data_IF_311569894598
#
_entry.id   IF_311569894598
#
_cell.length_a   1.000
_cell.length_b   1.000
_cell.length_c   1.000
_cell.angle_alpha   90.00
_cell.angle_beta   90.00
_cell.angle_gamma   90.00
#
_symmetry.space_group_name_H-M   'P 1'
#
loop_
_entity.id
_entity.type
_entity.pdbx_description
1 polymer ?
#
# COMPACT_ATOMS: atom_id res chain seq x y z
N UNK A 1 13.44 6.97 -62.04
CA UNK A 1 13.61 7.82 -61.50
C UNK A 1 13.45 8.53 -60.06
N UNK A 2 14.07 8.38 -58.82
CA UNK A 2 13.84 8.49 -57.50
C UNK A 2 12.57 8.27 -56.66
N UNK A 3 12.75 6.55 -55.58
CA UNK A 3 13.41 6.10 -54.62
C UNK A 3 12.13 6.39 -54.01
N UNK A 4 12.16 5.14 -53.04
CA UNK A 4 10.83 5.17 -51.89
C UNK A 4 12.09 5.60 -50.44
N UNK A 5 11.73 6.43 -49.91
CA UNK A 5 12.53 6.96 -48.49
C UNK A 5 11.40 6.34 -47.35
N UNK A 6 11.49 5.46 -46.83
CA UNK A 6 11.37 5.86 -45.26
C UNK A 6 11.34 4.26 -44.47
N UNK A 7 13.03 3.52 -44.06
CA UNK A 7 13.15 2.75 -43.34
C UNK A 7 13.63 3.71 -42.54
N UNK A 8 13.21 3.38 -40.98
CA UNK A 8 13.86 3.85 -39.73
C UNK A 8 12.88 4.59 -38.64
N UNK A 9 12.25 3.63 -37.77
CA UNK A 9 11.70 4.28 -36.78
C UNK A 9 11.56 3.01 -35.50
N UNK A 10 12.21 2.55 -35.20
CA UNK A 10 12.62 1.64 -34.22
C UNK A 10 11.62 0.46 -33.58
N UNK A 11 11.56 -0.59 -33.55
CA UNK A 11 12.39 -1.26 -32.67
C UNK A 11 12.11 -0.81 -31.29
N UNK A 12 10.87 -0.91 -30.87
CA UNK A 12 10.67 -0.77 -29.20
C UNK A 12 9.49 -2.18 -28.75
N UNK A 13 9.97 -3.02 -29.56
CA UNK A 13 9.08 -4.47 -28.81
C UNK A 13 10.06 -5.18 -28.39
N UNK A 14 11.14 -4.95 -28.33
CA UNK A 14 12.45 -5.99 -28.23
C UNK A 14 12.68 -6.00 -26.61
N UNK A 15 12.49 -4.46 -25.82
CA UNK A 15 13.26 -4.33 -24.87
C UNK A 15 12.04 -4.63 -23.39
N UNK A 16 10.99 -5.16 -23.95
CA UNK A 16 10.02 -5.57 -22.82
C UNK A 16 9.94 -7.00 -22.03
N UNK A 17 11.13 -7.99 -22.76
CA UNK A 17 11.30 -9.04 -22.69
C UNK A 17 12.79 -9.21 -21.65
N UNK A 18 13.40 -8.27 -21.01
CA UNK A 18 14.40 -8.49 -20.25
C UNK A 18 13.69 -8.19 -18.68
N UNK A 19 12.60 -7.61 -18.56
CA UNK A 19 12.79 -7.45 -16.85
C UNK A 19 11.39 -8.39 -16.32
N UNK A 20 10.99 -9.27 -16.96
CA UNK A 20 10.19 -10.40 -16.73
C UNK A 20 10.83 -11.33 -15.37
N UNK A 21 12.19 -11.49 -15.20
CA UNK A 21 12.90 -12.32 -14.40
C UNK A 21 12.86 -11.57 -13.24
N UNK A 22 12.59 -10.34 -12.97
CA UNK A 22 12.75 -10.02 -11.44
C UNK A 22 11.08 -10.66 -10.44
N UNK A 23 11.49 -11.64 -10.06
CA UNK A 23 10.66 -12.05 -9.02
C UNK A 23 9.89 -11.46 -8.17
N UNK A 24 8.72 -11.55 -7.85
CA UNK A 24 7.81 -10.85 -6.72
C UNK A 24 8.64 -11.01 -5.81
N UNK A 25 9.04 -10.40 -4.85
CA UNK A 25 9.49 -10.52 -3.67
C UNK A 25 7.97 -9.59 -2.57
N UNK A 26 7.65 -10.06 -2.00
CA UNK A 26 6.52 -9.34 -0.82
C UNK A 26 6.82 -8.58 -0.29
N UNK A 27 8.44 -8.40 0.10
CA UNK A 27 9.40 -7.76 0.89
C UNK A 27 9.89 -6.84 0.06
N UNK A 28 9.90 -6.86 -1.10
CA UNK A 28 10.67 -5.80 -1.88
C UNK A 28 9.42 -5.50 -2.95
N UNK A 29 8.40 -5.14 -2.96
CA UNK A 29 7.26 -4.63 -3.43
C UNK A 29 7.67 -3.74 -4.81
N UNK A 30 8.42 -2.39 -4.02
CA UNK A 30 8.86 -1.62 -5.06
C UNK A 30 9.72 -2.12 -6.00
N UNK A 31 10.10 -2.99 -5.90
CA UNK A 31 11.58 -3.45 -6.38
C UNK A 31 11.01 -4.36 -7.61
N UNK A 32 10.20 -4.76 -7.86
CA UNK A 32 9.67 -6.08 -8.70
C UNK A 32 8.94 -5.73 -9.76
N UNK A 33 8.62 -6.42 -10.70
CA UNK A 33 7.21 -6.24 -11.92
C UNK A 33 5.88 -5.67 -11.37
N UNK A 34 5.53 -5.20 -10.36
CA UNK A 34 4.63 -5.47 -9.65
C UNK A 34 4.55 -3.75 -8.76
N UNK A 35 5.38 -2.84 -9.03
CA UNK A 35 5.98 -1.95 -8.21
C UNK A 35 4.63 -1.17 -8.76
N UNK A 36 4.58 -0.69 -9.64
CA UNK A 36 3.12 0.25 -9.99
C UNK A 36 2.11 0.06 -9.15
N UNK A 37 1.60 -1.49 -9.48
CA UNK A 37 0.31 -1.58 -8.84
C UNK A 37 0.18 -1.43 -7.36
N UNK A 38 1.58 -2.03 -6.48
CA UNK A 38 1.80 -1.80 -4.92
C UNK A 38 1.68 -0.18 -4.90
N UNK A 39 2.38 0.33 -5.62
CA UNK A 39 2.61 2.16 -5.53
C UNK A 39 1.27 2.88 -5.56
N UNK A 40 0.57 2.54 -6.72
CA UNK A 40 -0.69 2.87 -6.80
C UNK A 40 -2.05 2.43 -5.53
N UNK A 41 -1.65 1.31 -5.43
CA UNK A 41 -2.54 0.52 -4.21
C UNK A 41 -2.12 1.75 -3.04
N UNK A 42 -1.13 1.56 -2.90
CA UNK A 42 -0.43 2.75 -1.34
C UNK A 42 -0.41 4.27 -1.35
N UNK A 43 -1.05 4.54 -2.52
CA UNK A 43 -1.85 5.81 -3.11
C UNK A 43 -2.22 6.29 -1.42
N UNK A 44 -2.15 7.28 -0.72
CA UNK A 44 -3.49 7.87 -0.18
C UNK A 44 -4.83 8.65 -0.96
N UNK A 45 -5.88 8.03 -0.79
CA UNK A 45 -6.84 8.66 -1.45
C UNK A 45 -7.31 10.00 -1.28
N UNK A 46 -7.54 10.96 -2.04
CA UNK A 46 -7.31 11.97 -1.60
C UNK A 46 -8.57 12.70 -0.67
N UNK A 47 -9.51 12.42 -0.85
CA UNK A 47 -10.57 12.41 0.48
C UNK A 47 -10.07 12.22 2.06
N UNK A 48 -9.05 11.23 1.87
CA UNK A 48 -8.81 11.31 3.36
C UNK A 48 -7.12 11.75 3.50
N UNK A 49 -6.57 12.42 2.34
CA UNK A 49 -5.22 12.69 3.08
C UNK A 49 -5.09 13.24 4.13
N UNK A 50 -5.95 14.31 4.25
CA UNK A 50 -5.59 15.00 5.62
C UNK A 50 -5.67 14.31 7.03
N UNK A 51 -6.94 13.30 6.70
CA UNK A 51 -7.51 12.52 8.00
C UNK A 51 -5.74 11.68 8.30
N UNK A 52 -5.55 11.05 7.10
CA UNK A 52 -4.42 10.23 7.05
C UNK A 52 -3.26 10.28 7.47
N UNK A 53 -2.78 11.61 7.22
CA UNK A 53 -1.63 11.95 7.56
C UNK A 53 -1.60 12.45 9.05
N UNK A 54 -2.77 13.08 9.53
CA UNK A 54 -3.08 13.36 11.32
C UNK A 54 -3.22 12.21 12.14
N UNK A 55 -3.71 11.22 11.22
CA UNK A 55 -3.32 9.71 11.92
C UNK A 55 -2.48 9.78 12.29
N UNK A 56 -1.75 8.88 10.96
CA UNK A 56 -0.04 8.49 11.17
C UNK A 56 0.90 9.31 11.91
N UNK A 57 0.78 10.30 12.41
CA UNK A 57 1.35 11.18 12.40
C UNK A 57 1.22 11.28 14.37
N UNK A 58 0.07 10.89 14.82
CA UNK A 58 -0.57 10.59 15.92
C UNK A 58 -0.24 9.20 16.63
N UNK A 59 -0.19 8.47 15.60
CA UNK A 59 -0.26 6.80 15.71
C UNK A 59 0.95 6.23 15.99
N UNK A 60 1.93 7.09 15.60
CA UNK A 60 3.03 6.40 15.23
C UNK A 60 4.43 7.54 14.73
N UNK A 61 3.88 8.80 14.68
CA UNK A 61 5.03 9.76 14.57
C UNK A 61 5.52 9.75 13.17
N UNK A 62 4.92 8.53 12.33
CA UNK A 62 5.05 8.64 10.91
C UNK A 62 4.74 10.07 9.96
N UNK A 63 4.93 10.13 8.61
CA UNK A 63 4.80 10.61 7.70
C UNK A 63 4.96 9.72 6.44
N UNK A 64 4.23 10.60 4.74
CA UNK A 64 3.99 9.43 4.22
C UNK A 64 5.52 10.02 2.84
N UNK A 65 6.36 10.75 3.23
CA UNK A 65 7.85 11.23 2.62
C UNK A 65 8.53 9.87 2.75
N UNK A 66 8.14 9.21 3.82
CA UNK A 66 9.09 8.09 4.30
C UNK A 66 8.14 6.92 4.55
N UNK A 67 7.71 6.38 3.60
CA UNK A 67 6.58 5.32 3.62
C UNK A 67 6.97 3.88 4.61
N UNK A 68 8.38 3.84 5.09
CA UNK A 68 9.14 2.75 6.29
C UNK A 68 8.84 3.42 7.28
N UNK A 69 8.73 4.75 7.91
CA UNK A 69 8.33 5.34 9.00
C UNK A 69 7.14 4.92 10.15
N UNK A 70 7.51 4.73 11.42
CA UNK A 70 6.46 4.18 11.68
C UNK A 70 5.83 2.63 11.78
N UNK A 71 6.63 2.29 10.59
CA UNK A 71 5.88 0.85 9.99
C UNK A 71 6.50 -0.32 11.59
N UNK A 72 7.07 -0.05 12.49
CA UNK A 72 7.82 -0.80 13.43
C UNK A 72 7.32 -0.25 14.77
N UNK A 73 6.71 0.75 14.65
CA UNK A 73 6.16 1.27 15.97
C UNK A 73 5.62 0.20 16.78
N UNK A 74 5.36 0.29 18.43
CA UNK A 74 4.94 -1.10 19.06
C UNK A 74 4.25 0.14 20.26
N UNK A 75 2.82 -0.44 20.49
CA UNK A 75 2.48 0.28 21.89
C UNK A 75 2.44 -1.13 23.41
N UNK A 76 2.38 -0.38 24.20
CA UNK A 76 1.84 -1.11 25.34
C UNK A 76 0.66 -2.04 25.28
N UNK A 77 -0.30 -1.55 24.41
CA UNK A 77 -1.45 -1.93 24.26
C UNK A 77 -1.71 -3.26 23.12
N UNK A 78 -0.66 -3.45 22.72
CA UNK A 78 -0.20 -4.70 21.04
C UNK A 78 -0.74 -3.86 20.30
N UNK A 79 -1.44 -2.21 19.88
CA UNK A 79 -1.56 -2.08 18.72
C UNK A 79 0.19 -1.65 17.80
N UNK A 80 0.47 -1.75 16.71
CA UNK A 80 1.24 -2.09 15.91
C UNK A 80 1.71 -1.26 14.40
N UNK A 81 2.65 -0.81 14.19
CA UNK A 81 2.72 -0.38 12.49
C UNK A 81 2.01 1.04 12.47
N UNK A 82 2.34 1.67 11.57
CA UNK A 82 2.18 2.91 11.40
C UNK A 82 0.87 3.20 11.17
N UNK A 83 0.00 2.72 11.64
CA UNK A 83 -1.68 2.96 11.54
C UNK A 83 -1.77 2.31 13.35
N UNK A 84 -1.40 1.63 13.80
CA UNK A 84 -1.81 0.95 15.38
C UNK A 84 -2.59 0.09 14.86
N UNK A 85 -2.63 -0.84 13.74
CA UNK A 85 -3.44 -2.31 13.96
C UNK A 85 -3.41 -2.56 15.18
N UNK A 86 -4.68 -2.96 15.73
CA UNK A 86 -4.49 -4.46 16.70
C UNK A 86 -4.23 -5.21 16.09
N UNK A 87 -3.59 -6.60 16.92
CA UNK A 87 -3.08 -8.10 16.66
C UNK A 87 -4.28 -8.81 15.91
N UNK A 88 -5.53 -8.13 15.97
CA UNK A 88 -6.74 -9.08 15.56
C UNK A 88 -6.67 -8.69 14.24
N UNK A 89 -6.56 -7.66 13.49
CA UNK A 89 -6.54 -7.10 11.98
C UNK A 89 -5.10 -8.64 11.02
N UNK A 90 -4.48 -9.59 11.90
CA UNK A 90 -4.22 -10.03 10.95
C UNK A 90 -4.89 -11.06 10.23
N UNK A 91 -6.12 -11.19 11.21
CA UNK A 91 -7.11 -12.23 10.32
C UNK A 91 -7.33 -12.08 9.05
N UNK A 92 -8.25 -10.83 9.03
CA UNK A 92 -9.37 -10.07 8.41
C UNK A 92 -8.38 -8.93 7.22
N UNK A 93 -7.01 -8.33 7.83
CA UNK A 93 -6.40 -7.69 6.94
C UNK A 93 -5.86 -7.66 5.69
N UNK A 94 -5.05 -9.13 5.50
CA UNK A 94 -4.52 -9.44 4.58
C UNK A 94 -5.16 -9.67 3.51
N UNK A 95 -6.51 -10.25 3.80
CA UNK A 95 -7.67 -10.13 2.87
C UNK A 95 -8.35 -8.60 2.14
N UNK A 96 -8.23 -7.86 3.02
CA UNK A 96 -8.25 -6.40 2.76
C UNK A 96 -7.01 -5.50 1.60
N UNK A 97 -6.28 -6.39 2.25
CA UNK A 97 -4.96 -6.08 1.20
C UNK A 97 -5.45 -6.32 0.11
N UNK A 98 -5.01 -7.63 0.03
CA UNK A 98 -5.11 -8.35 -1.66
C UNK A 98 -6.57 -7.86 -2.10
N UNK A 99 -7.68 -7.68 -1.89
CA UNK A 99 -8.73 -7.08 -2.13
C UNK A 99 -8.14 -5.78 -2.98
N UNK A 100 -7.69 -4.93 -2.44
CA UNK A 100 -7.19 -3.48 -2.89
C UNK A 100 -6.01 -3.71 -4.20
N UNK A 101 -5.34 -4.40 -3.93
CA UNK A 101 -4.21 -4.91 -4.56
C UNK A 101 -4.54 -5.49 -6.03
N UNK A 102 -5.53 -5.81 -6.10
CA UNK A 102 -6.58 -6.30 -7.03
C UNK A 102 -7.08 -5.25 -7.94
N UNK A 103 -7.82 -4.81 -7.33
CA UNK A 103 -8.40 -3.36 -7.86
C UNK A 103 -7.69 -2.27 -8.64
N UNK A 104 -6.85 -2.17 -8.18
CA UNK A 104 -5.42 -1.70 -8.80
C UNK A 104 -4.79 -2.30 -9.92
N UNK A 105 -5.19 -3.72 -10.07
CA UNK A 105 -4.84 -4.45 -11.10
C UNK A 105 -3.98 -5.13 -11.15
N UNK A 106 -3.27 -5.56 -9.63
CA UNK A 106 -2.42 -6.84 -9.80
C UNK A 106 -3.38 -8.02 -9.44
N UNK A 107 -2.48 -8.62 -10.66
CA UNK A 107 -2.90 -10.26 -10.66
C UNK A 107 -3.67 -11.41 -9.43
N UNK A 108 -4.54 -11.63 -9.71
CA UNK A 108 -5.02 -12.61 -8.12
C UNK A 108 -4.16 -13.44 -7.84
N UNK A 109 -2.71 -14.06 -8.36
CA UNK A 109 -2.13 -15.56 -7.85
C UNK A 109 -0.80 -14.38 -6.86
N UNK A 110 -0.49 -13.19 -7.93
CA UNK A 110 0.24 -12.49 -6.64
C UNK A 110 -0.10 -11.59 -5.63
N UNK A 111 -1.31 -11.12 -5.92
CA UNK A 111 -2.21 -10.83 -4.73
C UNK A 111 -2.25 -11.98 -3.57
N UNK A 112 -2.83 -13.47 -3.96
CA UNK A 112 -2.64 -14.45 -3.08
C UNK A 112 -1.70 -14.43 -2.48
N UNK A 113 0.05 -14.65 -2.85
CA UNK A 113 0.93 -14.52 -2.49
C UNK A 113 1.33 -13.28 -1.33
N UNK A 114 1.04 -12.43 -1.89
CA UNK A 114 0.72 -11.35 -0.55
C UNK A 114 0.17 -11.60 0.45
N UNK A 115 -1.36 -11.50 0.05
CA UNK A 115 -1.85 -12.54 1.53
C UNK A 115 -1.53 -13.48 2.33
N UNK A 116 -0.77 -14.26 1.37
CA UNK A 116 -0.36 -15.73 2.27
C UNK A 116 0.89 -15.13 3.29
N UNK A 117 2.10 -14.29 2.65
CA UNK A 117 2.60 -13.94 3.64
C UNK A 117 2.38 -12.97 4.83
N UNK A 118 1.20 -12.02 4.15
CA UNK A 118 1.02 -11.18 5.50
C UNK A 118 0.41 -12.00 6.32
N UNK A 119 -0.87 -13.06 6.31
CA UNK A 119 -1.13 -13.50 7.26
C UNK A 119 -0.38 -14.69 8.27
N UNK A 120 1.24 -14.95 7.71
CA UNK A 120 1.70 -15.54 8.72
C UNK A 120 2.98 -14.39 9.48
N UNK A 121 2.95 -13.03 9.12
CA UNK A 121 3.93 -12.32 9.77
C UNK A 121 2.95 -11.23 11.01
N UNK A 122 2.96 -11.00 11.50
CA UNK A 122 2.84 -10.05 12.50
C UNK A 122 2.65 -8.29 11.83
N UNK A 123 1.81 -7.57 12.16
CA UNK A 123 1.89 -5.80 10.88
C UNK A 123 2.57 -5.36 11.37
N UNK A 124 3.24 -5.41 12.73
CA UNK A 124 4.78 -4.53 12.81
C UNK A 124 5.97 -5.03 11.64
N UNK A 125 6.15 -6.18 11.20
CA UNK A 125 7.05 -6.91 10.56
C UNK A 125 6.65 -6.77 8.97
N UNK A 126 5.22 -5.86 8.64
CA UNK A 126 4.61 -5.62 7.34
C UNK A 126 5.25 -4.85 6.60
N UNK A 127 6.24 -4.41 5.50
CA UNK A 127 5.91 -3.12 4.92
C UNK A 127 5.77 -2.06 5.13
N UNK A 128 5.76 -1.12 5.08
CA UNK A 128 4.80 0.06 5.49
C UNK A 128 3.99 0.48 4.71
N UNK A 129 3.84 0.41 3.01
CA UNK A 129 3.25 -0.12 1.92
C UNK A 129 2.06 -0.59 2.20
N UNK A 130 2.29 -1.89 2.29
CA UNK A 130 0.93 -3.20 2.82
C UNK A 130 0.05 -2.72 3.77
N UNK A 131 0.89 -2.05 5.09
CA UNK A 131 0.03 -1.07 6.34
C UNK A 131 -0.61 -0.25 5.63
N UNK A 132 0.31 0.96 4.93
CA UNK A 132 -0.72 1.46 4.24
C UNK A 132 -2.00 1.60 3.25
N UNK A 133 -1.69 0.40 2.31
CA UNK A 133 -2.85 -0.28 1.47
C UNK A 133 -3.66 -0.98 2.28
N UNK A 134 -3.72 -1.27 3.25
CA UNK A 134 -4.34 -2.17 4.42
C UNK A 134 -5.42 -0.70 4.90
N UNK A 135 -4.88 0.01 5.60
CA UNK A 135 -5.04 1.57 6.07
C UNK A 135 -6.00 2.44 4.92
N UNK A 136 -5.63 2.27 3.61
CA UNK A 136 -6.46 2.82 2.82
C UNK A 136 -7.83 2.26 2.65
N UNK A 137 -7.50 0.62 2.45
CA UNK A 137 -8.50 -0.03 2.23
C UNK A 137 -9.84 0.18 3.40
N UNK A 138 -9.41 -0.32 4.19
CA UNK A 138 -10.45 0.06 5.94
C UNK A 138 -10.85 1.18 5.93
N UNK A 139 -10.45 2.92 5.36
CA UNK A 139 -11.07 4.23 5.50
C UNK A 139 -11.88 3.99 4.32
N UNK A 140 -11.55 3.42 2.99
CA UNK A 140 -12.74 3.30 1.71
C UNK A 140 -13.90 2.61 2.42
N UNK A 141 -13.60 1.70 3.18
CA UNK A 141 -14.86 0.79 3.45
C UNK A 141 -15.27 1.28 4.73
N UNK A 142 -14.91 2.77 5.25
CA UNK A 142 -16.06 3.03 6.21
C UNK A 142 -15.45 2.74 7.82
N UNK A 143 -14.42 1.94 7.80
CA UNK A 143 -13.75 1.91 8.93
C UNK A 143 -12.78 2.87 9.61
N UNK A 144 -12.79 4.18 8.92
CA UNK A 144 -12.38 5.03 9.53
C UNK A 144 -12.92 5.24 10.78
N UNK A 145 -13.75 4.93 11.34
CA UNK A 145 -13.70 5.18 12.92
C UNK A 145 -12.75 4.33 14.10
N UNK A 146 -11.99 3.26 12.84
CA UNK A 146 -11.01 2.67 14.16
C UNK A 146 -9.99 3.96 14.76
N UNK A 147 -9.79 4.82 13.83
CA UNK A 147 -8.93 5.37 14.34
C UNK A 147 -9.53 7.16 14.95
N UNK A 148 -10.89 6.76 15.78
CA UNK A 148 -11.51 7.93 16.57
C UNK A 148 -10.77 7.86 17.54
N UNK A 149 -10.36 8.98 18.50
CA UNK A 149 -10.27 9.26 19.74
C UNK A 149 -10.95 10.35 20.28
N UNK A 150 -11.67 10.69 21.32
CA UNK A 150 -12.03 11.47 22.14
C UNK A 150 -10.69 13.36 22.26
N UNK A 151 -11.75 14.24 21.60
CA UNK A 151 -10.86 15.05 21.70
C UNK A 151 -9.63 15.44 20.73
N UNK A 152 -9.16 14.42 19.91
CA UNK A 152 -8.48 14.41 19.05
C UNK A 152 -8.91 14.91 17.58
N UNK A 153 -7.89 16.22 17.57
CA UNK A 153 -7.98 17.09 16.02
C UNK A 153 -8.77 15.95 15.08
N UNK A 154 -7.92 15.30 14.71
CA UNK A 154 -8.23 14.10 13.60
C UNK A 154 -9.02 13.93 13.50
N UNK A 155 -10.72 14.17 14.44
CA UNK A 155 -11.77 13.31 13.77
C UNK A 155 -12.45 14.29 13.52
N UNK A 156 -12.06 16.04 13.41
CA UNK A 156 -12.56 16.99 12.47
C UNK A 156 -12.46 16.68 10.67
N UNK A 157 -11.30 16.17 10.74
CA UNK A 157 -10.43 15.87 9.11
C UNK A 157 -11.18 14.13 8.56
N UNK A 158 -11.82 13.41 9.37
CA UNK A 158 -12.26 12.21 8.61
C UNK A 158 -13.91 12.34 7.82
N UNK A 159 -13.68 12.60 6.75
CA UNK A 159 -15.02 13.03 5.99
C UNK A 159 -13.93 14.12 4.56
N UNK A 160 -13.39 14.58 4.48
CA UNK A 160 -13.06 15.62 3.43
C UNK A 160 -14.32 16.70 3.85
N UNK A 161 -13.80 18.02 4.02
CA UNK A 161 -14.03 19.00 4.24
C UNK A 161 -14.59 19.38 2.11
#
# INVERSE_FOLDING_TARGET
MMLPDLVIGAVVEAIAHHDTDREWSVQQPSRGVHSTFVRNAAAVPVRFRAFAECVLRRESGGDFDRRQSGAGALNASNHAGRWQFSVDWRHGGPYMVRARLIRFGMPKPDARKARVWLSAHPIQQWPGWLQDILAFEVMQSGGWRHWYLGGSRCNALAGGA
#
